data_IF_886682999593
#
_entry.id   IF_886682999593
#
_cell.length_a   1.000
_cell.length_b   1.000
_cell.length_c   1.000
_cell.angle_alpha   90.00
_cell.angle_beta   90.00
_cell.angle_gamma   90.00
#
_symmetry.space_group_name_H-M   'P 1'
#
loop_
_entity.id
_entity.type
_entity.pdbx_description
1 polymer ?
#
# COMPACT_ATOMS: atom_id res chain seq x y z
N UNK A 1 8.22 -7.82 30.38
CA UNK A 1 8.58 -7.62 28.73
C UNK A 1 6.83 -7.87 28.63
N UNK A 2 5.98 -6.99 28.11
CA UNK A 2 4.39 -7.07 27.97
C UNK A 2 4.27 -7.67 25.94
N UNK A 3 3.85 -9.14 26.84
CA UNK A 3 3.50 -10.19 25.24
C UNK A 3 2.69 -8.91 24.39
N UNK A 4 3.26 -9.29 23.20
CA UNK A 4 2.23 -8.12 22.22
C UNK A 4 0.63 -9.42 21.96
N UNK A 5 -0.23 -8.56 21.46
CA UNK A 5 -1.52 -9.46 21.23
C UNK A 5 -1.04 -10.35 20.21
N UNK A 6 -2.13 -11.34 20.15
CA UNK A 6 -1.70 -12.24 18.82
C UNK A 6 -2.08 -11.56 17.36
N UNK A 7 -1.77 -11.90 16.72
CA UNK A 7 -2.63 -11.65 15.37
C UNK A 7 -4.61 -11.95 15.06
N UNK A 8 -4.79 -13.31 16.18
CA UNK A 8 -6.11 -13.26 16.36
C UNK A 8 -6.65 -12.18 17.49
N UNK A 9 -6.30 -12.10 18.45
CA UNK A 9 -6.45 -11.04 19.23
C UNK A 9 -6.94 -9.53 18.91
N UNK A 10 -5.77 -9.46 17.60
CA UNK A 10 -6.07 -8.21 16.86
C UNK A 10 -7.61 -8.26 15.68
N UNK A 11 -7.34 -9.36 14.84
CA UNK A 11 -8.22 -9.15 14.32
C UNK A 11 -9.60 -9.34 14.85
N UNK A 12 -10.32 -10.06 16.25
CA UNK A 12 -11.35 -9.78 16.84
C UNK A 12 -11.62 -8.59 17.78
N UNK A 13 -10.41 -7.88 17.52
CA UNK A 13 -10.44 -6.07 18.14
C UNK A 13 -11.52 -5.67 16.77
N UNK A 14 -10.43 -5.85 15.49
CA UNK A 14 -11.34 -5.19 14.68
C UNK A 14 -12.63 -5.17 14.21
N UNK A 15 -13.08 -6.59 14.28
CA UNK A 15 -14.70 -7.04 14.00
C UNK A 15 -15.30 -5.61 15.16
N UNK A 16 -15.05 -5.74 16.41
CA UNK A 16 -15.83 -4.99 17.51
C UNK A 16 -15.93 -3.85 17.10
N UNK A 17 -14.92 -2.98 16.22
CA UNK A 17 -14.82 -1.94 16.12
C UNK A 17 -15.40 -1.39 14.61
N UNK A 18 -15.58 -2.33 13.94
CA UNK A 18 -16.31 -2.39 12.50
C UNK A 18 -17.78 -2.33 12.95
N UNK A 19 -18.27 -2.85 13.81
CA UNK A 19 -19.46 -3.01 14.08
C UNK A 19 -20.44 -1.72 14.88
N UNK A 20 -19.19 -1.34 15.68
CA UNK A 20 -19.41 0.55 16.44
C UNK A 20 -19.63 1.25 15.29
N UNK A 21 -18.57 1.18 14.56
CA UNK A 21 -19.03 2.76 13.20
C UNK A 21 -20.03 2.39 12.33
N UNK A 22 -20.58 1.11 11.71
CA UNK A 22 -21.98 0.54 11.40
C UNK A 22 -23.38 1.75 12.13
N UNK A 23 -23.17 1.30 13.74
CA UNK A 23 -24.24 1.94 13.96
C UNK A 23 -24.20 3.90 14.37
N UNK A 24 -23.08 4.32 14.08
CA UNK A 24 -22.54 5.60 14.74
C UNK A 24 -22.82 6.39 13.30
N UNK A 25 -23.28 6.25 12.16
CA UNK A 25 -23.81 7.06 11.10
C UNK A 25 -24.68 7.50 10.74
N UNK A 26 -25.69 7.94 11.79
CA UNK A 26 -26.98 8.18 11.06
C UNK A 26 -27.33 9.42 12.40
N UNK A 27 -26.59 10.06 12.83
CA UNK A 27 -26.75 11.38 13.92
C UNK A 27 -25.63 12.63 13.75
N UNK A 28 -24.75 12.88 12.25
CA UNK A 28 -23.85 13.87 12.24
C UNK A 28 -24.32 14.43 11.03
N UNK A 29 -25.65 14.97 10.98
CA UNK A 29 -26.15 15.67 9.52
C UNK A 29 -26.84 17.20 10.26
N UNK A 30 -26.15 18.35 10.63
CA UNK A 30 -26.75 19.27 10.29
C UNK A 30 -25.52 20.51 11.30
N UNK A 31 -25.45 21.54 10.33
CA UNK A 31 -25.16 23.08 11.14
C UNK A 31 -23.92 23.64 10.84
N UNK A 32 -23.46 24.30 10.25
CA UNK A 32 -22.28 25.20 10.66
C UNK A 32 -21.85 26.22 9.40
N UNK A 33 -22.57 26.98 8.13
CA UNK A 33 -22.53 27.98 7.34
C UNK A 33 -22.25 29.22 8.29
N UNK A 34 -20.76 29.95 7.98
CA UNK A 34 -20.87 31.37 8.05
C UNK A 34 -19.75 31.74 6.81
N UNK A 35 -20.43 32.72 6.24
CA UNK A 35 -19.25 33.49 5.13
C UNK A 35 -18.59 34.55 6.08
N UNK A 36 -17.11 34.60 6.02
CA UNK A 36 -16.32 35.73 5.88
C UNK A 36 -15.66 35.92 4.72
N UNK A 37 -15.86 37.17 3.71
CA UNK A 37 -15.78 37.94 3.15
C UNK A 37 -14.21 38.89 3.74
N UNK A 38 -12.96 38.91 3.40
CA UNK A 38 -12.44 39.80 3.30
C UNK A 38 -10.99 40.39 2.41
N UNK A 39 -10.94 41.19 1.46
CA UNK A 39 -10.35 41.86 0.67
C UNK A 39 -8.72 41.83 1.02
N UNK A 40 -8.06 41.15 0.77
CA UNK A 40 -6.59 41.52 1.09
C UNK A 40 -5.66 40.57 0.37
N UNK A 41 -5.00 41.59 -1.13
CA UNK A 41 -4.30 40.73 -2.11
C UNK A 41 -2.90 39.42 -1.31
N UNK A 42 -3.55 39.01 -0.95
CA UNK A 42 -2.79 37.60 -1.08
C UNK A 42 -1.23 37.53 -1.98
N UNK A 43 -0.56 37.50 -1.27
CA UNK A 43 1.19 37.35 -2.22
C UNK A 43 0.69 36.22 -2.78
N UNK A 44 1.60 36.15 -4.32
CA UNK A 44 1.56 35.10 -5.20
C UNK A 44 1.62 33.79 -4.59
N UNK A 45 0.70 33.16 -4.14
CA UNK A 45 0.84 32.04 -3.60
C UNK A 45 1.36 31.21 -5.06
N UNK A 46 2.05 30.26 -4.83
CA UNK A 46 2.77 29.34 -6.68
C UNK A 46 1.59 28.65 -6.36
N UNK A 47 0.34 28.62 -7.54
CA UNK A 47 -0.84 27.69 -7.32
C UNK A 47 0.19 26.91 -8.29
N UNK A 48 0.51 25.73 -7.33
CA UNK A 48 0.47 24.32 -7.84
C UNK A 48 -0.83 23.61 -7.26
N UNK A 49 -1.75 24.10 -8.53
CA UNK A 49 -2.93 23.03 -8.24
C UNK A 49 -2.60 21.60 -8.48
N UNK A 50 -2.26 21.23 -7.79
CA UNK A 50 -2.06 19.85 -7.64
C UNK A 50 -3.44 19.38 -7.02
N UNK A 51 -4.77 18.90 -7.98
CA UNK A 51 -5.81 18.22 -7.60
C UNK A 51 -5.62 17.61 -6.27
N UNK A 52 -6.47 17.86 -5.45
CA UNK A 52 -6.46 17.53 -4.02
C UNK A 52 -6.20 15.51 -3.95
N UNK A 53 -6.13 15.44 -3.36
CA UNK A 53 -6.13 14.01 -2.47
C UNK A 53 -7.51 13.57 -2.23
N UNK A 54 -8.23 12.41 -2.64
CA UNK A 54 -9.63 12.52 -2.24
C UNK A 54 -9.82 10.79 -1.66
N UNK A 55 -10.44 10.68 -0.75
CA UNK A 55 -11.35 9.39 -0.69
C UNK A 55 -12.24 8.45 -1.77
N UNK A 56 -11.60 7.69 -2.32
CA UNK A 56 -12.49 6.61 -3.16
C UNK A 56 -12.85 5.19 -2.50
N UNK A 57 -13.90 4.86 -3.02
CA UNK A 57 -13.94 3.59 -3.12
C UNK A 57 -13.06 2.32 -3.10
N UNK A 58 -13.03 1.70 -1.87
CA UNK A 58 -12.21 0.44 -1.96
C UNK A 58 -11.82 -0.21 -2.90
N UNK A 59 -10.77 -0.37 -4.13
CA UNK A 59 -10.85 -1.10 -5.02
C UNK A 59 -11.29 -2.74 -4.86
N UNK A 60 -10.82 -2.82 -3.85
CA UNK A 60 -11.27 -4.95 -3.49
C UNK A 60 -10.13 -5.82 -4.22
N UNK A 61 -10.75 -6.71 -3.91
CA UNK A 61 -9.84 -7.90 -4.40
C UNK A 61 -9.69 -7.55 -5.90
N UNK A 62 -8.73 -7.91 -6.45
CA UNK A 62 -8.33 -7.63 -7.98
C UNK A 62 -8.65 -9.19 -8.78
N UNK A 63 -8.96 -9.95 -8.17
CA UNK A 63 -9.36 -11.41 -8.90
C UNK A 63 -7.77 -12.02 -9.57
N UNK A 64 -7.07 -11.75 -8.80
CA UNK A 64 -5.82 -12.14 -9.61
C UNK A 64 -5.84 -13.82 -9.82
N UNK A 65 -4.40 -14.43 -10.39
CA UNK A 65 -4.07 -15.74 -10.26
C UNK A 65 -5.10 -17.08 -11.07
N UNK A 66 -5.39 -16.50 -12.08
CA UNK A 66 -6.49 -17.28 -12.69
C UNK A 66 -5.90 -18.39 -13.67
N UNK A 67 -6.35 -19.85 -13.94
CA UNK A 67 -6.10 -20.95 -14.50
C UNK A 67 -5.03 -21.73 -13.99
N UNK A 68 -4.45 -22.27 -14.87
CA UNK A 68 -3.40 -23.38 -14.37
C UNK A 68 -2.11 -22.43 -13.63
N UNK A 69 -1.86 -22.98 -12.76
CA UNK A 69 -0.34 -22.36 -11.54
C UNK A 69 0.95 -23.47 -12.16
N UNK A 70 2.00 -22.78 -12.48
CA UNK A 70 3.51 -23.30 -12.39
C UNK A 70 3.97 -22.95 -11.01
N UNK A 71 4.77 -23.51 -10.32
CA UNK A 71 5.38 -23.33 -9.42
C UNK A 71 7.09 -23.45 -10.06
N UNK A 72 7.38 -21.82 -9.72
CA UNK A 72 8.94 -21.47 -9.97
C UNK A 72 9.74 -21.67 -8.67
N UNK A 73 11.13 -22.03 -8.99
CA UNK A 73 12.09 -22.36 -8.87
C UNK A 73 12.84 -20.63 -8.15
N UNK A 74 13.64 -20.38 -7.14
CA UNK A 74 14.22 -19.56 -6.80
C UNK A 74 14.67 -18.40 -7.96
N UNK A 75 15.52 -19.59 -9.11
CA UNK A 75 16.71 -18.77 -10.36
C UNK A 75 15.62 -18.59 -10.99
N UNK A 76 14.41 -19.47 -11.25
CA UNK A 76 13.36 -19.58 -12.41
C UNK A 76 12.49 -18.13 -12.20
N UNK A 77 12.29 -17.72 -10.51
CA UNK A 77 11.68 -16.51 -10.09
C UNK A 77 12.11 -14.93 -10.34
N UNK A 78 14.10 -15.29 -9.75
CA UNK A 78 15.08 -14.12 -10.35
C UNK A 78 14.88 -13.61 -11.51
N UNK A 79 15.05 -14.72 -12.64
CA UNK A 79 14.75 -14.79 -13.98
C UNK A 79 13.98 -13.57 -14.52
N UNK A 80 12.35 -13.99 -14.13
CA UNK A 80 11.29 -13.30 -14.70
C UNK A 80 10.87 -12.77 -13.85
N UNK A 81 10.88 -12.16 -12.67
CA UNK A 81 10.23 -11.41 -11.65
C UNK A 81 10.24 -10.15 -11.98
N UNK A 82 8.69 -9.48 -11.66
CA UNK A 82 8.35 -7.90 -12.07
C UNK A 82 9.09 -7.19 -11.31
N UNK A 83 9.92 -5.88 -11.68
CA UNK A 83 10.39 -5.37 -10.76
C UNK A 83 9.86 -4.99 -9.43
N UNK A 84 10.41 -4.57 -8.40
CA UNK A 84 9.95 -4.27 -7.07
C UNK A 84 9.47 -5.36 -6.51
N UNK A 85 9.01 -6.62 -7.28
CA UNK A 85 8.82 -8.28 -6.08
C UNK A 85 10.04 -8.80 -5.45
N UNK A 86 9.90 -9.15 -4.70
CA UNK A 86 11.10 -9.95 -3.68
C UNK A 86 12.08 -11.21 -4.68
N UNK A 87 13.59 -10.48 -4.09
CA UNK A 87 14.36 -11.14 -4.96
C UNK A 87 14.58 -12.60 -4.58
N UNK A 88 15.68 -13.78 -4.63
CA UNK A 88 15.11 -14.89 -4.57
C UNK A 88 16.25 -14.68 -2.77
N UNK A 89 16.85 -13.43 -2.62
CA UNK A 89 18.08 -13.49 -1.69
C UNK A 89 17.18 -12.79 -0.61
N UNK A 90 16.18 -12.48 -0.68
CA UNK A 90 15.00 -12.00 0.72
C UNK A 90 14.94 -13.44 1.33
N UNK A 91 15.53 -13.11 3.03
CA UNK A 91 14.91 -14.30 4.02
C UNK A 91 14.07 -14.42 3.99
N UNK A 92 12.99 -13.75 3.65
CA UNK A 92 11.44 -14.51 4.29
C UNK A 92 11.08 -14.97 3.00
N UNK A 93 11.81 -15.00 1.47
CA UNK A 93 11.03 -15.23 0.41
C UNK A 93 11.00 -17.23 0.38
N UNK A 94 10.26 -18.08 0.37
CA UNK A 94 9.76 -19.13 0.18
C UNK A 94 9.44 -19.49 -1.26
N UNK A 95 8.52 -19.33 -2.00
CA UNK A 95 8.42 -19.39 -3.52
C UNK A 95 7.62 -18.64 -4.15
N UNK A 96 7.70 -18.56 -5.71
CA UNK A 96 6.37 -18.13 -6.34
C UNK A 96 5.79 -19.13 -7.10
N UNK A 97 4.46 -18.91 -7.65
CA UNK A 97 3.70 -19.48 -8.72
C UNK A 97 3.36 -18.50 -9.63
N UNK A 98 3.51 -19.21 -10.81
CA UNK A 98 3.42 -18.33 -11.95
C UNK A 98 2.09 -19.09 -12.62
N UNK A 99 0.45 -18.44 -12.88
CA UNK A 99 -0.52 -18.44 -13.60
C UNK A 99 -0.54 -18.35 -15.12
N UNK A 100 -1.64 -18.82 -15.64
CA UNK A 100 -1.92 -19.01 -16.73
C UNK A 100 -1.97 -17.37 -17.64
N UNK A 101 -3.10 -16.53 -16.64
CA UNK A 101 -3.20 -15.23 -16.93
C UNK A 101 -1.64 -14.41 -17.12
N UNK A 102 -0.51 -14.92 -16.69
CA UNK A 102 0.37 -14.27 -16.41
C UNK A 102 0.89 -13.37 -15.07
N UNK A 103 -0.62 -13.55 -13.94
CA UNK A 103 -0.14 -13.42 -12.60
C UNK A 103 0.84 -14.08 -12.34
N UNK A 104 1.81 -13.63 -10.88
CA UNK A 104 1.97 -14.26 -9.91
C UNK A 104 1.49 -14.38 -8.32
N UNK A 105 1.60 -14.99 -7.91
CA UNK A 105 1.55 -15.51 -6.35
C UNK A 105 2.84 -15.63 -5.63
N UNK A 106 3.14 -14.55 -4.34
CA UNK A 106 4.72 -14.47 -3.98
C UNK A 106 4.05 -15.32 -2.37
N UNK A 107 4.91 -16.46 -2.08
CA UNK A 107 4.79 -16.44 -0.57
C UNK A 107 6.19 -16.22 -0.02
N UNK A 108 5.92 -15.81 1.17
CA UNK A 108 6.79 -15.02 2.27
C UNK A 108 6.72 -15.63 3.86
N UNK A 109 7.80 -16.08 4.28
CA UNK A 109 7.72 -16.58 5.82
C UNK A 109 7.53 -14.89 6.90
N UNK A 110 6.62 -14.95 7.17
CA UNK A 110 6.05 -14.16 8.74
C UNK A 110 7.16 -14.70 9.99
N UNK A 111 7.04 -13.19 10.58
CA UNK A 111 8.03 -13.52 11.95
C UNK A 111 7.43 -14.27 12.25
N UNK A 112 6.23 -14.76 12.71
CA UNK A 112 5.55 -15.71 13.68
C UNK A 112 5.62 -17.19 13.24
N UNK A 113 6.16 -17.57 12.55
CA UNK A 113 6.76 -18.74 11.39
C UNK A 113 5.45 -19.29 10.62
N UNK A 114 4.66 -18.24 10.52
CA UNK A 114 3.48 -18.56 9.72
C UNK A 114 3.92 -18.36 8.27
N UNK A 115 3.51 -18.43 6.65
CA UNK A 115 3.68 -18.29 5.38
C UNK A 115 2.41 -17.59 4.79
N UNK A 116 2.75 -16.37 4.89
CA UNK A 116 1.54 -15.52 3.68
C UNK A 116 1.72 -15.49 2.25
N UNK A 117 0.71 -15.38 1.61
CA UNK A 117 0.74 -15.08 0.18
C UNK A 117 0.40 -13.80 -0.26
N UNK A 118 0.47 -13.34 -1.89
CA UNK A 118 0.21 -11.99 -1.99
C UNK A 118 0.05 -12.31 -3.93
N UNK A 119 -1.36 -12.26 -4.14
CA UNK A 119 -1.33 -12.60 -5.59
C UNK A 119 -0.37 -11.08 -6.19
N UNK A 120 -0.26 -10.58 -7.56
CA UNK A 120 1.00 -9.48 -8.16
C UNK A 120 0.33 -9.80 -9.33
N UNK A 121 0.06 -8.93 -10.10
CA UNK A 121 -0.54 -8.57 -11.22
C UNK A 121 1.06 -9.19 -12.39
N UNK A 122 0.65 -9.35 -13.44
CA UNK A 122 1.67 -9.15 -14.83
C UNK A 122 3.01 -8.49 -14.52
N UNK A 123 2.18 -6.82 -14.02
CA UNK A 123 3.20 -5.63 -14.21
C UNK A 123 3.90 -5.97 -12.48
N UNK A 124 4.11 -6.72 -11.35
CA UNK A 124 4.48 -7.08 -10.41
C UNK A 124 3.39 -5.97 -8.98
N UNK A 125 2.03 -5.59 -9.19
CA UNK A 125 1.72 -4.99 -7.97
C UNK A 125 0.88 -5.89 -7.47
N UNK A 126 0.93 -5.62 -6.25
CA UNK A 126 0.42 -6.38 -5.63
C UNK A 126 -1.39 -6.30 -5.22
N UNK A 127 -2.00 -6.84 -4.63
CA UNK A 127 -2.94 -7.04 -4.28
C UNK A 127 -3.20 -7.33 -2.65
N UNK A 128 -2.93 -6.57 -2.13
CA UNK A 128 -3.23 -6.62 -0.60
C UNK A 128 -4.66 -7.15 -0.22
N UNK A 129 -5.77 -6.64 -0.95
CA UNK A 129 -7.03 -7.25 -0.16
C UNK A 129 -7.21 -8.76 -0.30
N UNK A 130 -5.85 -9.40 -1.17
CA UNK A 130 -6.06 -10.83 -1.00
C UNK A 130 -4.99 -11.50 -0.56
N UNK A 131 -4.77 -10.69 0.56
CA UNK A 131 -3.34 -11.83 0.97
C UNK A 131 -4.28 -13.35 2.04
N UNK A 132 -2.96 -14.07 1.92
CA UNK A 132 -3.81 -15.44 2.47
C UNK A 132 -2.79 -15.69 3.72
N UNK A 133 -3.31 -16.66 4.46
CA UNK A 133 -2.06 -17.20 5.55
C UNK A 133 -2.21 -18.58 4.85
N UNK A 134 -1.27 -19.20 4.40
CA UNK A 134 -1.03 -20.36 3.58
C UNK A 134 -0.81 -21.59 4.62
N UNK A 135 -0.12 -21.36 5.66
CA UNK A 135 -0.04 -22.21 6.76
C UNK A 135 -1.37 -22.52 7.74
N UNK A 136 -2.48 -21.44 7.24
CA UNK A 136 -3.72 -22.05 7.74
C UNK A 136 -4.86 -22.17 6.32
N UNK A 137 -3.92 -23.33 5.75
CA UNK A 137 -5.46 -23.56 4.68
C UNK A 137 -5.80 -22.71 4.17
N UNK A 138 -4.90 -21.35 3.44
CA UNK A 138 -5.31 -20.45 2.85
C UNK A 138 -5.98 -19.23 3.64
N UNK A 139 -6.37 -19.38 4.87
CA UNK A 139 -7.29 -18.55 5.57
C UNK A 139 -7.29 -17.04 4.87
N UNK A 140 -8.07 -15.83 4.86
CA UNK A 140 -7.95 -14.77 4.34
C UNK A 140 -7.52 -13.72 5.63
N UNK A 141 -6.23 -12.76 5.32
CA UNK A 141 -5.81 -12.14 5.88
C UNK A 141 -6.32 -10.78 5.82
N UNK A 142 -6.84 -10.03 6.71
CA UNK A 142 -7.41 -8.35 6.49
C UNK A 142 -6.54 -7.19 6.79
N UNK A 143 -5.51 -7.54 5.61
CA UNK A 143 -4.17 -6.63 5.70
C UNK A 143 -4.47 -5.18 5.15
N UNK A 144 -5.50 -4.86 4.61
CA UNK A 144 -5.86 -3.68 4.11
C UNK A 144 -6.88 -2.95 5.24
N UNK A 145 -6.77 -1.40 5.93
CA UNK A 145 -7.76 -1.14 6.72
C UNK A 145 -8.98 -0.57 5.92
N UNK A 146 -9.91 -0.76 6.45
CA UNK A 146 -11.40 -0.57 5.61
C UNK A 146 -11.81 1.10 5.20
N UNK A 147 -11.93 0.66 4.05
CA UNK A 147 -12.14 2.23 3.36
C UNK A 147 -10.86 3.35 3.21
N UNK A 148 -9.45 2.83 3.52
CA UNK A 148 -8.56 3.70 3.57
C UNK A 148 -8.00 3.83 1.89
N UNK A 149 -8.41 3.32 0.85
CA UNK A 149 -7.58 3.99 0.29
C UNK A 149 -8.15 5.24 -0.88
N UNK A 150 -6.70 6.32 -0.73
CA UNK A 150 -7.10 7.46 -1.24
C UNK A 150 -6.45 7.60 -2.22
N UNK A 151 -6.61 8.20 -3.61
CA UNK A 151 -6.53 8.18 -4.77
C UNK A 151 -5.69 9.82 -4.53
N UNK A 152 -4.46 9.60 -5.48
CA UNK A 152 -3.38 10.29 -5.73
C UNK A 152 -3.24 11.22 -7.20
N UNK A 153 -3.71 12.06 -7.06
CA UNK A 153 -3.59 12.55 -8.80
C UNK A 153 -2.28 13.02 -9.18
N UNK A 154 -1.50 12.52 -8.63
CA UNK A 154 -0.06 12.00 -9.04
C UNK A 154 0.48 11.85 -7.82
N UNK A 155 1.34 10.41 -7.96
CA UNK A 155 2.21 10.54 -6.93
C UNK A 155 3.59 11.33 -7.35
N UNK A 156 4.39 11.49 -6.03
CA UNK A 156 5.52 11.72 -5.76
C UNK A 156 6.68 11.61 -6.59
N UNK A 157 7.54 11.98 -7.21
CA UNK A 157 8.75 11.32 -7.85
C UNK A 157 9.72 11.69 -7.26
N UNK A 158 11.31 11.14 -7.36
CA UNK A 158 12.40 11.90 -6.55
C UNK A 158 12.70 13.17 -7.47
N UNK A 159 12.33 12.96 -8.77
CA UNK A 159 12.60 14.25 -9.69
C UNK A 159 12.20 15.49 -9.41
N UNK A 160 11.08 15.51 -8.65
CA UNK A 160 9.92 17.02 -7.87
C UNK A 160 10.97 17.25 -7.19
N UNK A 161 12.35 16.24 -6.45
CA UNK A 161 12.71 16.87 -5.66
C UNK A 161 14.82 17.55 -5.92
N UNK A 162 14.77 16.98 -7.07
CA UNK A 162 16.17 17.43 -7.82
C UNK A 162 17.01 18.65 -6.70
N UNK A 163 15.91 20.30 -6.90
CA UNK A 163 16.55 20.95 -6.23
C UNK A 163 17.15 20.86 -4.78
N UNK A 164 17.12 19.63 -4.44
CA UNK A 164 17.28 19.60 -2.64
C UNK A 164 18.33 18.51 -2.46
N UNK A 165 18.72 17.54 -3.70
CA UNK A 165 19.18 16.44 -3.22
C UNK A 165 19.99 16.15 -5.09
N UNK A 166 21.40 15.91 -4.62
CA UNK A 166 21.83 15.08 -5.56
C UNK A 166 21.32 14.42 -6.03
N UNK A 167 21.17 13.72 -7.27
CA UNK A 167 20.55 12.99 -7.96
C UNK A 167 21.67 11.89 -9.20
N UNK A 168 22.54 12.01 -9.31
CA UNK A 168 23.76 11.79 -9.53
C UNK A 168 24.26 10.51 -8.57
N UNK A 169 24.23 11.27 -7.30
CA UNK A 169 25.20 10.29 -6.44
C UNK A 169 23.58 9.83 -6.00
N UNK A 170 24.39 8.06 -5.02
CA UNK A 170 23.50 7.20 -4.41
C UNK A 170 23.00 7.60 -3.52
N UNK A 171 23.19 8.30 -2.73
CA UNK A 171 22.93 8.55 -1.19
C UNK A 171 21.70 9.99 -1.52
N UNK A 172 21.85 11.16 -2.54
CA UNK A 172 20.54 11.93 -3.39
C UNK A 172 19.83 11.30 -3.57
N UNK A 173 19.64 10.01 -4.60
CA UNK A 173 18.90 9.90 -4.94
C UNK A 173 17.83 8.48 -3.82
N UNK A 174 18.30 8.11 -2.88
CA UNK A 174 17.51 7.43 -2.12
C UNK A 174 16.70 8.41 -1.01
N UNK A 175 17.99 9.75 -0.79
CA UNK A 175 16.91 10.62 0.08
C UNK A 175 15.87 11.43 -0.64
N UNK A 176 15.67 12.10 -2.00
CA UNK A 176 14.73 12.17 -2.62
C UNK A 176 13.60 11.63 -2.73
N UNK A 177 13.77 10.06 -3.22
CA UNK A 177 12.99 8.56 -3.04
C UNK A 177 12.10 8.63 -1.14
N UNK A 178 12.64 9.22 -0.58
CA UNK A 178 12.35 8.98 0.88
C UNK A 178 11.45 10.47 0.84
N UNK A 179 12.07 11.47 0.37
CA UNK A 179 10.93 12.66 0.74
C UNK A 179 9.96 12.25 -0.33
N UNK A 180 10.10 12.27 -1.43
CA UNK A 180 8.58 12.33 -2.40
C UNK A 180 7.92 10.62 -1.82
N UNK A 181 7.86 9.79 -1.23
CA UNK A 181 7.18 8.79 -0.17
C UNK A 181 6.31 9.58 0.72
N UNK A 182 7.42 10.41 1.97
CA UNK A 182 6.90 11.15 2.72
C UNK A 182 5.83 11.92 2.53
N UNK A 183 5.70 12.45 1.35
CA UNK A 183 5.09 13.52 0.70
C UNK A 183 3.36 12.69 0.48
N UNK A 184 3.49 11.62 -0.60
CA UNK A 184 2.22 11.03 -0.59
C UNK A 184 1.84 10.46 0.47
N UNK A 185 2.25 10.05 1.30
CA UNK A 185 2.00 9.55 2.62
C UNK A 185 1.02 10.79 3.35
N UNK A 186 1.63 12.13 3.46
CA UNK A 186 0.78 13.18 4.29
C UNK A 186 -0.33 13.33 3.23
N UNK A 187 -0.28 13.29 2.04
CA UNK A 187 -1.55 13.54 1.24
C UNK A 187 -2.09 12.46 1.68
N UNK A 188 -2.02 11.26 1.36
CA UNK A 188 -3.16 10.55 2.41
C UNK A 188 -3.25 10.34 3.76
N UNK A 189 -2.67 10.80 4.64
CA UNK A 189 -3.16 11.21 6.10
C UNK A 189 -3.47 12.36 6.04
N UNK A 190 -4.03 13.64 4.93
CA UNK A 190 -4.62 14.62 5.14
C UNK A 190 -6.07 14.09 4.65
N UNK A 191 -6.10 13.31 3.46
CA UNK A 191 -7.54 12.83 3.19
C UNK A 191 -8.03 11.83 3.70
N UNK A 192 -7.81 11.10 4.63
CA UNK A 192 -7.91 10.32 5.22
C UNK A 192 -7.17 10.07 7.31
N UNK A 193 -7.51 9.58 7.98
CA UNK A 193 -7.41 9.41 9.06
C UNK A 193 -6.12 8.89 9.16
N UNK A 194 -5.33 9.30 10.80
CA UNK A 194 -4.35 8.38 10.89
C UNK A 194 -4.52 7.03 11.45
N UNK A 195 -3.81 5.71 11.22
CA UNK A 195 -4.43 4.60 10.90
C UNK A 195 -3.15 3.97 11.99
N UNK A 196 -3.24 3.54 13.20
CA UNK A 196 -2.00 3.13 14.36
C UNK A 196 -1.83 1.64 13.52
N UNK A 197 -0.83 1.10 13.76
CA UNK A 197 -0.81 0.18 13.64
C UNK A 197 -0.76 -0.46 11.67
N UNK A 198 -0.57 0.38 10.92
CA UNK A 198 -1.14 0.24 9.44
C UNK A 198 0.12 1.10 8.77
N UNK A 199 0.92 0.71 7.62
CA UNK A 199 1.35 1.80 6.99
C UNK A 199 1.14 1.86 6.06
N UNK A 200 0.86 3.12 5.13
CA UNK A 200 0.64 3.82 3.70
C UNK A 200 1.38 3.20 2.91
N UNK A 201 0.93 1.98 2.08
CA UNK A 201 1.47 1.33 0.80
C UNK A 201 0.77 2.13 -0.56
N UNK A 202 1.69 2.41 -1.43
CA UNK A 202 1.58 2.99 -2.89
C UNK A 202 0.53 1.50 -3.29
N UNK A 203 -0.84 1.97 -3.95
CA UNK A 203 -1.70 0.64 -4.30
C UNK A 203 -1.93 0.73 -5.73
N UNK A 204 -0.53 1.03 -6.45
CA UNK A 204 -0.59 1.09 -8.08
C UNK A 204 -0.81 2.36 -8.58
N UNK A 205 0.29 2.83 -9.33
CA UNK A 205 0.02 4.05 -10.03
C UNK A 205 -0.17 5.43 -9.46
N UNK A 206 -1.57 5.58 -8.84
CA UNK A 206 -1.68 7.11 -8.54
C UNK A 206 -3.19 6.71 -6.95
N UNK A 207 -2.78 5.63 -6.31
CA UNK A 207 -3.53 5.50 -4.73
C UNK A 207 -2.61 4.87 -3.83
N UNK A 208 -2.92 5.50 -2.62
CA UNK A 208 -2.41 5.12 -1.36
C UNK A 208 -3.27 4.30 -0.58
N UNK A 209 -3.26 2.82 -0.42
CA UNK A 209 -3.85 2.13 1.04
C UNK A 209 -3.21 1.81 2.23
N UNK A 210 -3.74 1.73 3.57
CA UNK A 210 -3.55 1.61 4.99
C UNK A 210 -3.31 -0.10 4.99
N UNK A 211 -1.70 -0.19 4.73
CA UNK A 211 -1.68 -1.92 5.23
C UNK A 211 -1.08 -2.38 6.37
N UNK A 212 -1.68 -3.32 6.97
CA UNK A 212 -1.31 -3.77 8.71
C UNK A 212 0.59 -3.88 8.70
N UNK A 213 1.21 -3.40 9.51
CA UNK A 213 2.32 -3.20 9.38
C UNK A 213 3.05 -4.36 9.48
N UNK A 214 3.14 -5.53 10.00
CA UNK A 214 3.44 -6.98 9.27
C UNK A 214 3.49 -7.10 8.10
N UNK A 215 2.47 -7.13 7.44
CA UNK A 215 2.44 -7.03 6.07
C UNK A 215 3.37 -6.31 5.22
N UNK A 216 2.86 -5.12 5.49
CA UNK A 216 3.66 -3.99 4.91
C UNK A 216 4.95 -4.40 5.02
N UNK A 217 5.62 -4.71 6.26
CA UNK A 217 7.01 -5.18 6.49
C UNK A 217 7.50 -6.28 5.37
N UNK A 218 6.69 -7.27 5.37
CA UNK A 218 7.27 -7.97 4.32
C UNK A 218 7.22 -7.97 2.73
N UNK A 219 6.29 -7.03 2.51
CA UNK A 219 6.00 -6.79 1.04
C UNK A 219 6.28 -5.80 1.09
N UNK A 220 7.39 -5.02 1.93
CA UNK A 220 7.71 -3.45 1.52
C UNK A 220 8.56 -3.17 0.28
N UNK A 221 8.05 -1.47 -0.35
CA UNK A 221 7.80 -1.17 -1.71
C UNK A 221 7.72 -1.91 -2.74
N UNK A 222 6.54 -3.12 -2.48
CA UNK A 222 6.44 -4.23 -3.61
C UNK A 222 5.36 -3.10 -4.11
N UNK A 223 5.37 -3.25 -6.12
CA UNK A 223 4.44 -2.45 -6.64
C UNK A 223 4.64 -0.75 -6.61
N UNK A 224 5.67 -0.34 -5.81
CA UNK A 224 5.99 0.94 -5.93
C UNK A 224 6.12 1.40 -7.19
N UNK A 225 6.99 0.24 -7.92
CA UNK A 225 7.48 1.06 -9.61
C UNK A 225 7.36 0.10 -10.59
N UNK A 226 6.19 -0.99 -10.62
CA UNK A 226 5.57 -1.26 -11.50
C UNK A 226 5.05 -0.86 -13.09
N UNK A 227 4.48 0.74 -12.85
CA UNK A 227 4.42 1.50 -14.27
C UNK A 227 5.32 2.92 -13.66
N UNK A 228 6.11 2.99 -13.20
CA UNK A 228 6.60 4.22 -13.35
C UNK A 228 8.34 3.97 -14.33
N UNK A 229 8.62 2.51 -14.67
CA UNK A 229 9.85 1.97 -15.35
C UNK A 229 9.25 2.49 -16.93
N UNK A 230 8.13 2.12 -17.41
CA UNK A 230 8.15 2.65 -18.70
C UNK A 230 7.93 4.06 -18.93
N UNK A 231 8.80 4.88 -19.08
CA UNK A 231 9.59 6.06 -20.33
C UNK A 231 9.64 5.48 -21.78
#
# INVERSE_FOLDING_TARGET
MAKAPSSAARNAGQAGLIAGRKAGGEAAGLNGMTNIKKNGKAPDVIDSSTAAAKRVPPSGPKGLNKGEKTKLSAKEWEAQRPKGTPTKNNENFVKAEKYADGSYKVHMKHPSGDTYSVPYDKDGNPDFYSVRNESKSGELVEAVYPDSEVELTRLAHPDDYAHLYDLDTKKGRKDAKKRARDADKKKAEKAFNETPFYQWHHNGGTSMIAVDEDVHQLFKHHGEFSRNAKK
#
